data_IF_920227869842
#
_entry.id   IF_920227869842
#
_cell.length_a   1.000
_cell.length_b   1.000
_cell.length_c   1.000
_cell.angle_alpha   90.00
_cell.angle_beta   90.00
_cell.angle_gamma   90.00
#
_symmetry.space_group_name_H-M   'P 1'
#
loop_
_entity.id
_entity.type
_entity.pdbx_description
1 polymer ?
#
# COMPACT_ATOMS: atom_id res chain seq x y z
N UNK A 1 15.84 -16.61 28.96
CA UNK A 1 17.30 -16.57 27.66
C UNK A 1 15.94 -16.37 26.73
N UNK A 2 15.28 -17.17 26.07
CA UNK A 2 14.66 -17.06 24.72
C UNK A 2 13.50 -16.31 24.43
N UNK A 3 12.78 -15.84 25.57
CA UNK A 3 11.85 -14.36 25.61
C UNK A 3 12.33 -13.32 24.88
N UNK A 4 13.63 -13.04 24.74
CA UNK A 4 14.16 -12.05 24.48
C UNK A 4 14.47 -12.06 23.04
N UNK A 5 14.50 -13.00 22.47
CA UNK A 5 14.49 -13.53 20.93
C UNK A 5 13.50 -13.64 20.49
N UNK A 6 12.17 -14.22 21.03
CA UNK A 6 11.10 -14.09 20.43
C UNK A 6 10.24 -12.63 20.60
N UNK A 7 10.79 -11.55 22.04
CA UNK A 7 10.43 -10.92 21.29
C UNK A 7 10.71 -9.81 20.43
N UNK A 8 12.24 -9.85 20.27
CA UNK A 8 12.56 -8.97 19.27
C UNK A 8 12.33 -9.71 17.56
N UNK A 9 11.72 -10.85 17.63
CA UNK A 9 11.23 -11.39 16.36
C UNK A 9 9.73 -11.06 16.06
N UNK A 10 9.01 -10.71 17.24
CA UNK A 10 8.01 -10.43 17.00
C UNK A 10 8.08 -8.84 17.01
N UNK A 11 8.82 -7.96 17.47
CA UNK A 11 8.94 -6.66 16.96
C UNK A 11 9.53 -6.73 15.38
N UNK A 12 10.36 -7.31 14.88
CA UNK A 12 10.76 -7.43 13.49
C UNK A 12 9.67 -7.65 12.45
N UNK A 13 8.87 -8.32 12.72
CA UNK A 13 7.66 -9.16 12.12
C UNK A 13 6.38 -8.24 12.29
N UNK A 14 6.44 -7.46 13.60
CA UNK A 14 5.04 -6.42 13.33
C UNK A 14 5.58 -4.82 12.51
N UNK A 15 6.74 -4.92 12.83
CA UNK A 15 7.55 -3.96 11.71
C UNK A 15 7.42 -3.98 10.46
N UNK A 16 8.08 -5.57 9.79
CA UNK A 16 7.56 -5.85 8.36
C UNK A 16 5.86 -6.39 8.16
N UNK A 17 4.91 -5.91 9.04
CA UNK A 17 3.95 -6.08 8.68
C UNK A 17 2.78 -4.56 8.19
N UNK A 18 3.63 -3.63 8.11
CA UNK A 18 2.73 -2.35 7.98
C UNK A 18 2.41 -1.81 6.61
N UNK A 19 3.15 -3.03 5.29
CA UNK A 19 2.67 -2.64 4.46
C UNK A 19 1.57 -3.96 3.74
N UNK A 20 0.22 -3.43 2.98
CA UNK A 20 -0.58 -4.09 2.72
C UNK A 20 -0.30 -5.58 1.84
N UNK A 21 0.14 -6.56 2.45
CA UNK A 21 0.21 -7.88 2.00
C UNK A 21 -0.35 -8.25 -0.02
N UNK A 22 0.72 -8.09 -0.30
CA UNK A 22 0.18 -8.52 -1.86
C UNK A 22 -0.17 -9.44 -1.43
N UNK A 23 -1.39 -10.04 -2.65
CA UNK A 23 -2.21 -11.24 -2.45
C UNK A 23 -1.55 -12.12 -3.57
N UNK A 24 -1.20 -13.52 -2.88
CA UNK A 24 -0.41 -14.92 -3.55
C UNK A 24 -1.38 -15.02 -4.46
N UNK A 25 -2.43 -14.92 -4.83
CA UNK A 25 -3.10 -15.43 -6.05
C UNK A 25 -2.79 -14.50 -6.95
N UNK A 26 -2.23 -14.70 -7.70
CA UNK A 26 -1.66 -13.31 -9.19
C UNK A 26 -2.47 -13.33 -10.50
N UNK A 27 -4.06 -12.93 -9.82
CA UNK A 27 -4.58 -11.75 -10.15
C UNK A 27 -4.34 -10.52 -10.29
N UNK A 28 -4.55 -10.15 -12.09
CA UNK A 28 -4.02 -8.69 -12.51
C UNK A 28 -2.91 -7.94 -11.97
N UNK A 29 -2.42 -7.41 -13.07
CA UNK A 29 -1.40 -6.05 -12.20
C UNK A 29 -1.56 -5.53 -11.37
N UNK A 30 -1.21 -6.00 -9.97
CA UNK A 30 -1.95 -5.61 -8.95
C UNK A 30 -1.36 -4.35 -8.16
N UNK A 31 -1.74 -3.13 -8.27
CA UNK A 31 -1.50 -2.12 -7.73
C UNK A 31 -2.64 -1.96 -6.36
N UNK A 32 -2.61 -1.45 -5.66
CA UNK A 32 -2.88 -1.33 -4.25
C UNK A 32 -2.98 0.19 -3.53
N UNK A 33 -4.55 0.26 -3.80
CA UNK A 33 -4.16 1.79 -2.76
C UNK A 33 -3.96 1.57 -1.03
N UNK A 34 -3.16 2.81 -0.95
CA UNK A 34 -2.82 3.06 0.50
C UNK A 34 -3.89 3.76 1.54
N UNK A 35 -3.78 2.85 2.30
CA UNK A 35 -4.67 3.26 3.32
C UNK A 35 -5.06 4.36 4.46
N UNK A 36 -3.87 5.28 4.01
CA UNK A 36 -4.40 6.54 4.69
C UNK A 36 -3.83 7.90 3.92
N UNK A 37 -3.52 8.25 2.49
CA UNK A 37 -3.13 9.24 1.67
C UNK A 37 -3.53 8.09 -0.07
N UNK A 38 -4.43 8.75 -0.39
CA UNK A 38 -4.59 8.63 -2.20
C UNK A 38 -3.76 9.36 -2.99
N UNK A 39 -2.75 9.90 -2.52
CA UNK A 39 -1.53 10.24 -3.31
C UNK A 39 -0.65 9.08 -3.62
N UNK A 40 -0.61 8.11 -2.60
CA UNK A 40 0.37 6.89 -2.50
C UNK A 40 -0.53 5.73 -2.49
N UNK A 41 0.36 4.75 -3.43
CA UNK A 41 0.12 3.70 -3.95
C UNK A 41 0.57 2.89 -3.54
N UNK A 42 1.24 0.84 -4.11
CA UNK A 42 1.59 0.37 -4.21
C UNK A 42 1.52 -0.97 -5.06
N UNK A 43 2.65 -1.06 -5.88
CA UNK A 43 3.10 -1.87 -7.23
C UNK A 43 3.18 -3.14 -6.80
N UNK A 44 2.52 -4.39 -6.17
CA UNK A 44 3.10 -5.75 -5.96
C UNK A 44 3.68 -6.20 -7.02
N UNK A 45 4.83 -7.03 -6.69
CA UNK A 45 6.04 -7.64 -7.62
C UNK A 45 6.47 -9.04 -6.50
N UNK A 46 6.19 -9.67 -7.43
CA UNK A 46 7.15 -11.37 -6.57
C UNK A 46 6.43 -11.50 -5.11
N UNK A 47 5.13 -10.62 -4.69
CA UNK A 47 4.25 -11.29 -3.50
C UNK A 47 5.09 -9.92 -2.56
N UNK A 48 6.09 -8.93 -3.48
CA UNK A 48 6.81 -7.42 -2.63
C UNK A 48 6.18 -6.02 -3.09
N UNK A 49 5.04 -5.91 -1.83
CA UNK A 49 4.70 -4.49 -2.35
C UNK A 49 6.03 -3.10 -2.07
N UNK A 50 5.38 -2.66 -3.56
CA UNK A 50 6.41 -1.54 -3.89
C UNK A 50 6.05 -0.13 -3.79
N UNK A 51 6.08 1.09 -2.50
CA UNK A 51 5.36 2.39 -2.39
C UNK A 51 5.77 3.02 -3.54
N UNK A 52 4.76 3.30 -4.03
CA UNK A 52 5.10 4.85 -4.91
C UNK A 52 3.71 5.66 -5.14
N UNK A 53 4.01 6.63 -5.21
CA UNK A 53 3.58 8.28 -5.01
C UNK A 53 3.14 9.02 -6.74
N UNK A 54 1.83 9.16 -6.87
CA UNK A 54 1.17 10.07 -7.66
C UNK A 54 1.56 10.97 -7.91
N UNK A 55 1.22 12.30 -9.39
CA UNK A 55 2.25 12.98 -9.26
C UNK A 55 1.77 14.15 -8.15
N UNK A 56 2.03 15.54 -7.80
CA UNK A 56 1.45 16.51 -7.01
C UNK A 56 -0.33 16.76 -7.52
N UNK A 57 -0.81 17.03 -7.02
CA UNK A 57 -2.26 17.52 -6.84
C UNK A 57 -3.01 15.92 -8.21
N UNK A 58 -2.45 14.69 -8.37
CA UNK A 58 -3.04 13.34 -8.61
C UNK A 58 -3.53 12.71 -7.34
N UNK A 59 -4.62 11.28 -7.41
CA UNK A 59 -5.09 10.55 -6.79
C UNK A 59 -4.72 9.43 -7.60
N UNK A 60 -4.55 7.70 -6.94
CA UNK A 60 -4.10 6.47 -7.52
C UNK A 60 -6.00 6.15 -7.42
N UNK A 61 -6.45 5.91 -8.85
CA UNK A 61 -7.75 4.90 -9.08
C UNK A 61 -7.87 3.67 -8.89
N UNK A 62 -8.17 2.80 -8.16
CA UNK A 62 -8.26 1.72 -8.30
C UNK A 62 -8.81 0.60 -9.25
N UNK A 63 -10.05 1.56 -9.80
CA UNK A 63 -10.51 1.37 -10.88
C UNK A 63 -9.64 1.32 -12.19
N UNK A 64 -8.93 2.48 -12.34
CA UNK A 64 -8.44 2.68 -13.66
C UNK A 64 -6.50 2.29 -13.67
N UNK A 65 -6.50 1.82 -12.47
CA UNK A 65 -5.05 1.67 -11.63
C UNK A 65 -4.05 2.62 -11.85
N UNK A 66 -4.47 3.72 -12.15
CA UNK A 66 -3.78 5.27 -12.53
C UNK A 66 -4.00 6.28 -11.52
N UNK A 67 -2.98 7.20 -12.10
CA UNK A 67 -3.13 8.40 -10.98
C UNK A 67 -3.64 9.47 -12.00
N UNK A 68 -5.14 9.90 -11.82
CA UNK A 68 -6.08 10.86 -11.91
C UNK A 68 -6.36 12.12 -10.86
N UNK A 69 -6.99 13.26 -11.61
CA UNK A 69 -7.40 14.02 -11.06
C UNK A 69 -8.67 13.81 -9.44
N UNK A 70 -8.80 14.72 -8.71
CA UNK A 70 -9.53 14.17 -7.35
C UNK A 70 -10.68 14.24 -7.94
N UNK A 71 -11.18 14.73 -8.85
CA UNK A 71 -12.46 14.53 -9.52
C UNK A 71 -13.05 13.21 -10.03
N UNK A 72 -11.98 12.68 -10.72
CA UNK A 72 -12.29 11.35 -11.03
C UNK A 72 -12.11 9.93 -10.29
N UNK A 73 -11.13 10.16 -9.04
CA UNK A 73 -10.85 9.46 -8.33
C UNK A 73 -12.11 9.17 -7.24
N UNK A 74 -12.15 8.25 -6.98
CA UNK A 74 -13.11 7.30 -5.53
C UNK A 74 -12.09 7.09 -4.35
N UNK A 75 -11.68 8.33 -3.53
CA UNK A 75 -10.99 8.32 -3.01
C UNK A 75 -11.63 8.06 -1.24
N UNK A 76 -11.41 6.73 -0.70
CA UNK A 76 -12.11 6.10 0.46
C UNK A 76 -11.52 6.79 2.04
N UNK A 77 -10.26 7.55 1.80
CA UNK A 77 -9.92 7.79 3.18
C UNK A 77 -10.03 9.83 2.70
N UNK A 78 -10.79 10.33 3.33
CA UNK A 78 -10.64 12.03 3.76
C UNK A 78 -9.93 12.40 4.83
N UNK A 79 -8.67 12.01 4.69
CA UNK A 79 -7.84 12.93 5.18
C UNK A 79 -7.56 13.30 4.15
N UNK A 80 -7.05 14.84 4.74
CA UNK A 80 -6.99 16.52 4.08
C UNK A 80 -5.63 16.24 3.80
N UNK A 81 -5.25 16.13 2.30
CA UNK A 81 -3.46 16.36 1.78
C UNK A 81 -4.00 17.51 1.39
#
# INVERSE_FOLDING_TARGET
MFKFFVLLLCFAYAYGQIIGRCPEDGGVSMYLADAKSCSKFYQCSNGVPYALRCAAGTYFDIVTRRCDHKQNVNCCFRKRD
#
